data_IF_800992536660
#
_entry.id   IF_800992536660
#
_cell.length_a   1.000
_cell.length_b   1.000
_cell.length_c   1.000
_cell.angle_alpha   90.00
_cell.angle_beta   90.00
_cell.angle_gamma   90.00
#
_symmetry.space_group_name_H-M   'P 1'
#
loop_
_entity.id
_entity.type
_entity.pdbx_description
1 polymer ?
#
# COMPACT_ATOMS: atom_id res chain seq x y z
N UNK A 1 -2.79 1.34 23.20
CA UNK A 1 -1.53 1.77 22.16
C UNK A 1 -0.81 0.29 21.12
N UNK A 2 -0.98 0.49 19.98
CA UNK A 2 -0.49 -0.25 18.66
C UNK A 2 0.46 -1.23 19.18
N UNK A 3 0.33 -2.69 18.92
CA UNK A 3 0.79 -3.48 19.26
C UNK A 3 1.87 -4.31 18.39
N UNK A 4 0.95 -4.20 17.14
CA UNK A 4 1.58 -4.95 15.85
C UNK A 4 0.40 -4.61 14.60
N UNK A 5 0.65 -4.38 13.98
CA UNK A 5 0.64 -3.96 12.20
C UNK A 5 0.83 -5.13 11.31
N UNK A 6 -0.07 -4.86 10.09
CA UNK A 6 -0.29 -5.93 9.12
C UNK A 6 -1.04 -5.26 8.13
N UNK A 7 -0.50 -5.32 7.42
CA UNK A 7 -1.13 -4.83 5.19
C UNK A 7 -1.18 -6.08 4.50
N UNK A 8 -2.53 -6.91 4.69
CA UNK A 8 -2.53 -8.19 3.96
C UNK A 8 -3.65 -7.86 2.94
N UNK A 9 -3.26 -8.29 1.53
CA UNK A 9 -3.92 -8.79 0.48
C UNK A 9 -4.54 -10.27 0.14
N UNK A 10 -5.60 -10.58 0.32
CA UNK A 10 -6.06 -11.62 0.30
C UNK A 10 -5.88 -12.48 1.55
N UNK A 11 -4.76 -13.41 1.39
CA UNK A 11 -4.03 -14.35 2.33
C UNK A 11 -2.70 -13.65 2.55
N UNK A 12 -2.16 -12.87 1.26
CA UNK A 12 -0.74 -12.75 1.17
C UNK A 12 -0.69 -11.26 1.93
N UNK A 13 0.61 -11.41 3.09
CA UNK A 13 0.88 -10.78 4.14
C UNK A 13 2.03 -9.64 3.18
N UNK A 14 1.56 -8.15 2.99
CA UNK A 14 2.60 -7.69 2.13
C UNK A 14 3.23 -6.44 2.80
N UNK A 15 2.94 -6.13 4.46
CA UNK A 15 3.83 -5.78 5.08
C UNK A 15 3.74 -5.79 6.47
N UNK A 16 4.34 -5.83 7.39
CA UNK A 16 4.31 -5.94 9.03
C UNK A 16 5.14 -5.30 9.73
N UNK A 17 4.69 -4.95 10.65
CA UNK A 17 5.51 -4.29 11.75
C UNK A 17 4.98 -4.43 13.26
N UNK A 18 5.93 -4.64 13.97
CA UNK A 18 5.76 -4.68 15.60
C UNK A 18 6.36 -3.73 16.28
N UNK A 19 5.72 -2.93 17.66
CA UNK A 19 6.24 -1.87 18.18
C UNK A 19 6.34 -2.36 19.78
N UNK A 20 5.84 -3.96 19.92
CA UNK A 20 6.19 -4.46 21.15
C UNK A 20 7.18 -5.13 21.16
N UNK A 21 8.24 -5.36 22.35
CA UNK A 21 8.82 -6.45 23.07
C UNK A 21 8.12 -7.90 22.37
N UNK A 22 7.08 -8.18 23.19
CA UNK A 22 6.78 -9.79 22.84
C UNK A 22 5.85 -9.73 21.44
N UNK A 23 6.40 -11.07 21.64
CA UNK A 23 5.78 -11.33 20.00
C UNK A 23 4.40 -11.72 19.65
N UNK A 24 3.67 -10.78 18.86
CA UNK A 24 2.23 -10.79 18.28
C UNK A 24 2.29 -11.50 17.18
N UNK A 25 2.82 -11.51 16.24
CA UNK A 25 2.70 -12.10 14.69
C UNK A 25 2.11 -13.27 14.82
N UNK A 26 2.03 -14.00 15.44
CA UNK A 26 1.30 -15.30 15.29
C UNK A 26 -0.22 -14.93 15.79
N UNK A 27 0.20 -14.11 16.85
CA UNK A 27 -1.52 -13.86 17.04
C UNK A 27 -2.12 -13.01 15.69
N UNK A 28 -1.62 -12.28 15.06
CA UNK A 28 -2.11 -11.32 14.38
C UNK A 28 -2.45 -11.92 13.27
N UNK A 29 -1.52 -12.72 12.93
CA UNK A 29 -1.87 -13.40 11.25
C UNK A 29 -2.90 -14.61 11.26
N UNK A 30 -3.54 -15.49 12.85
CA UNK A 30 -4.47 -16.36 12.99
C UNK A 30 -5.49 -15.72 12.98
N UNK A 31 -5.94 -14.21 13.61
CA UNK A 31 -6.77 -13.82 13.94
C UNK A 31 -7.31 -12.71 12.50
N UNK A 32 -6.05 -12.45 11.88
CA UNK A 32 -6.12 -11.58 10.09
C UNK A 32 -7.69 -12.37 9.47
N UNK A 33 -7.81 -13.58 9.97
CA UNK A 33 -8.78 -14.43 9.21
C UNK A 33 -9.96 -14.07 9.73
N UNK A 34 -10.25 -13.19 11.21
CA UNK A 34 -11.88 -12.63 11.64
C UNK A 34 -11.90 -11.80 10.80
N UNK A 35 -11.47 -10.58 10.15
CA UNK A 35 -11.75 -9.76 9.70
C UNK A 35 -12.51 -10.25 8.03
N UNK A 36 -13.57 -9.82 8.59
CA UNK A 36 -14.64 -9.50 6.80
C UNK A 36 -14.30 -8.83 5.93
N UNK A 37 -14.31 -9.23 4.74
CA UNK A 37 -13.77 -8.60 3.67
C UNK A 37 -15.25 -7.32 3.33
N UNK A 38 -15.39 -6.49 4.34
CA UNK A 38 -16.72 -5.52 4.25
C UNK A 38 -15.90 -4.01 4.25
N UNK A 39 -16.20 -3.19 3.45
CA UNK A 39 -15.87 -1.55 3.47
C UNK A 39 -15.96 -1.00 4.71
N UNK A 40 -15.38 -0.18 5.29
CA UNK A 40 -15.00 0.45 6.86
C UNK A 40 -14.59 -0.09 7.67
N UNK A 41 -14.98 0.57 8.79
CA UNK A 41 -13.89 0.36 10.02
C UNK A 41 -14.59 -1.12 11.26
N UNK A 42 -13.76 -2.20 11.32
CA UNK A 42 -13.80 -3.17 12.21
C UNK A 42 -13.07 -3.12 13.52
N UNK A 43 -13.67 -3.51 14.65
CA UNK A 43 -13.26 -3.71 15.94
C UNK A 43 -13.66 -5.23 16.42
N UNK A 44 -12.47 -5.55 16.93
CA UNK A 44 -12.92 -6.80 17.29
C UNK A 44 -12.53 -7.33 18.17
N UNK A 45 -13.12 -7.80 19.94
CA UNK A 45 -12.46 -8.02 20.89
C UNK A 45 -12.62 -9.95 21.07
N UNK A 46 -10.98 -10.21 21.26
CA UNK A 46 -10.68 -11.60 21.56
C UNK A 46 -9.19 -11.74 22.14
N UNK A 47 -9.26 -12.81 23.22
CA UNK A 47 -8.06 -13.04 23.46
C UNK A 47 -7.91 -12.13 24.21
N UNK A 48 -8.12 -11.13 25.33
CA UNK A 48 -7.77 -10.02 25.76
C UNK A 48 -7.17 -8.70 24.74
N UNK A 49 -7.66 -9.35 23.27
CA UNK A 49 -6.95 -8.13 22.82
C UNK A 49 -8.00 -7.51 21.85
N UNK A 50 -7.68 -6.00 21.29
CA UNK A 50 -8.65 -5.45 20.44
C UNK A 50 -7.44 -5.78 19.24
N UNK A 51 -8.45 -5.91 18.34
CA UNK A 51 -8.21 -5.90 16.85
C UNK A 51 -9.06 -5.08 15.83
N UNK A 52 -8.14 -3.56 15.00
CA UNK A 52 -8.62 -2.72 14.61
C UNK A 52 -8.42 -3.00 12.75
N UNK A 53 -9.19 -3.12 12.29
CA UNK A 53 -9.06 -3.03 10.86
C UNK A 53 -9.55 -2.27 9.84
N UNK A 54 -9.19 -1.93 8.97
CA UNK A 54 -9.94 -1.12 7.68
C UNK A 54 -10.02 -1.97 6.14
N UNK A 55 -10.90 -2.42 6.02
CA UNK A 55 -10.53 -2.47 4.52
C UNK A 55 -10.45 -1.82 2.94
N UNK A 56 -9.65 -1.75 2.60
CA UNK A 56 -9.77 -0.49 1.16
C UNK A 56 -9.50 -1.13 -0.06
N UNK A 57 -10.23 -0.96 -0.64
CA UNK A 57 -10.13 -2.31 -2.10
C UNK A 57 -9.81 -3.55 -1.44
N UNK A 58 -8.56 -4.15 -2.15
CA UNK A 58 -8.13 -5.12 -2.18
C UNK A 58 -7.04 -5.88 -0.67
N UNK A 59 -6.89 -4.40 -0.24
CA UNK A 59 -6.27 -4.13 0.82
C UNK A 59 -6.76 -4.40 2.59
N UNK A 60 -6.04 -5.37 3.46
CA UNK A 60 -6.55 -4.96 4.61
C UNK A 60 -5.76 -4.38 5.64
N UNK A 61 -5.95 -3.36 6.01
CA UNK A 61 -4.79 -2.83 7.14
C UNK A 61 -5.16 -3.22 8.56
N UNK A 62 -4.68 -4.36 9.30
CA UNK A 62 -4.87 -4.28 10.81
C UNK A 62 -4.12 -4.30 11.42
N UNK A 63 -4.35 -3.78 13.26
CA UNK A 63 -3.53 -3.85 14.04
C UNK A 63 -4.15 -4.14 15.26
N UNK A 64 -3.38 -4.64 16.36
CA UNK A 64 -3.38 -5.44 17.49
C UNK A 64 -3.20 -3.88 18.74
N UNK A 65 -4.57 -4.37 19.79
CA UNK A 65 -3.79 -3.15 20.80
C UNK A 65 -4.25 -3.66 22.34
N UNK A 66 -3.96 -3.84 23.02
CA UNK A 66 -4.70 -4.20 24.60
C UNK A 66 -5.23 -3.38 24.93
N UNK A 67 -5.62 -1.95 24.23
CA UNK A 67 -7.14 -1.14 25.30
C UNK A 67 -7.58 -0.35 23.96
N UNK A 68 -9.24 -0.54 24.46
CA UNK A 68 -9.93 0.05 23.77
C UNK A 68 -9.91 2.06 23.15
N UNK A 69 -8.85 1.85 22.10
CA UNK A 69 -8.87 2.80 21.82
C UNK A 69 -9.19 3.57 20.08
N UNK A 70 -10.48 4.15 20.29
CA UNK A 70 -10.50 4.68 18.46
C UNK A 70 -9.92 5.34 17.88
N UNK A 71 -8.88 5.87 17.96
CA UNK A 71 -7.87 6.54 17.84
C UNK A 71 -7.04 6.17 17.19
N UNK A 72 -6.92 4.78 17.22
CA UNK A 72 -6.23 3.79 16.13
C UNK A 72 -6.91 3.73 14.91
N UNK A 73 -7.70 3.65 14.67
CA UNK A 73 -8.55 4.21 13.32
C UNK A 73 -8.15 5.09 12.76
N UNK A 74 -7.97 5.85 13.47
CA UNK A 74 -7.30 7.88 12.73
C UNK A 74 -6.27 7.09 12.08
N UNK A 75 -5.18 6.31 12.77
CA UNK A 75 -3.85 6.27 12.54
C UNK A 75 -3.66 5.08 11.20
N UNK A 76 -4.92 4.25 10.76
CA UNK A 76 -5.60 3.35 10.06
C UNK A 76 -5.72 4.29 9.20
N UNK A 77 -6.38 5.08 9.06
CA UNK A 77 -6.87 6.14 8.00
C UNK A 77 -5.12 6.87 7.20
N UNK A 78 -4.67 7.33 8.52
CA UNK A 78 -3.60 8.04 7.70
C UNK A 78 -2.14 7.11 6.91
N UNK A 79 -2.58 5.50 7.36
CA UNK A 79 -1.72 4.77 6.56
C UNK A 79 -2.29 4.36 5.34
N UNK A 80 -3.65 4.65 5.17
CA UNK A 80 -4.30 4.08 3.52
C UNK A 80 -3.87 5.27 2.65
N UNK A 81 -3.72 6.96 3.48
CA UNK A 81 -3.41 7.71 2.47
C UNK A 81 -2.20 7.60 2.25
N UNK A 82 -1.34 7.07 2.62
CA UNK A 82 0.17 7.34 2.84
C UNK A 82 0.55 5.73 1.62
N UNK A 83 -0.42 4.73 1.65
CA UNK A 83 -0.16 3.79 0.90
C UNK A 83 -1.02 3.91 -0.42
N UNK A 84 -1.80 4.75 -1.13
CA UNK A 84 -2.39 5.22 -1.89
C UNK A 84 -2.00 6.45 -3.03
N UNK A 85 -0.70 6.91 -2.59
CA UNK A 85 0.31 7.40 -3.17
C UNK A 85 1.45 6.89 -4.05
N UNK A 86 2.00 5.46 -3.53
CA UNK A 86 2.95 4.19 -4.03
C UNK A 86 2.59 3.89 -5.28
N UNK A 87 3.67 3.61 -5.95
CA UNK A 87 3.60 3.00 -6.92
C UNK A 87 3.34 1.45 -6.55
N UNK A 88 2.63 0.24 -7.61
CA UNK A 88 2.73 -0.80 -6.86
C UNK A 88 3.71 -1.73 -8.08
N UNK A 89 5.11 -1.74 -7.93
CA UNK A 89 5.90 -2.59 -8.52
C UNK A 89 6.31 -3.43 -7.18
N UNK A 90 7.64 -4.52 -8.27
CA UNK A 90 8.34 -4.96 -7.79
C UNK A 90 8.92 -4.90 -6.05
N UNK A 91 9.07 -3.50 -6.03
CA UNK A 91 9.13 -3.30 -4.24
C UNK A 91 8.26 -2.90 -3.50
N UNK A 92 6.83 -3.35 -3.70
CA UNK A 92 5.89 -2.91 -3.29
C UNK A 92 6.08 -3.17 -1.67
N UNK A 93 5.96 -4.69 -1.69
CA UNK A 93 6.36 -4.98 0.06
C UNK A 93 6.94 -3.46 0.76
N UNK A 94 8.31 -3.66 0.19
CA UNK A 94 9.26 -2.87 0.76
C UNK A 94 8.79 -1.85 1.39
N UNK A 95 8.16 -0.74 0.58
CA UNK A 95 7.89 0.78 0.21
C UNK A 95 6.74 0.67 1.81
N UNK A 96 5.96 -0.50 1.57
CA UNK A 96 4.72 -0.46 2.36
C UNK A 96 5.23 -0.69 3.90
N UNK A 97 6.20 -1.20 4.03
CA UNK A 97 7.06 -2.01 5.35
C UNK A 97 7.48 -0.58 6.08
N UNK A 98 8.32 0.61 4.61
CA UNK A 98 8.34 1.71 5.52
C UNK A 98 7.76 2.53 5.61
N UNK A 99 6.17 2.84 4.98
CA UNK A 99 5.09 3.39 5.80
C UNK A 99 4.52 3.11 6.70
N UNK A 100 4.51 1.70 7.07
CA UNK A 100 4.20 1.33 8.53
C UNK A 100 5.12 2.06 9.73
N UNK A 101 6.97 1.82 8.98
CA UNK A 101 7.82 2.12 10.06
C UNK A 101 7.68 3.77 10.14
N UNK A 102 7.19 4.54 9.53
CA UNK A 102 7.50 6.11 9.36
C UNK A 102 5.94 6.71 10.13
N UNK A 103 5.06 6.07 10.36
CA UNK A 103 3.61 6.33 10.64
C UNK A 103 3.50 5.62 12.12
N UNK A 104 3.68 4.77 12.20
CA UNK A 104 3.88 3.93 13.55
C UNK A 104 4.96 4.03 14.81
N UNK A 105 6.19 4.19 14.41
CA UNK A 105 6.82 4.51 15.30
C UNK A 105 6.91 5.95 16.16
N UNK A 106 7.04 5.70 17.14
CA UNK A 106 6.72 6.61 18.43
C UNK A 106 8.11 7.58 17.79
N UNK A 107 7.98 9.26 17.14
CA UNK A 107 9.08 9.66 16.98
C UNK A 107 10.71 9.58 16.87
N UNK A 108 10.87 9.71 15.60
CA UNK A 108 12.32 10.01 15.64
C UNK A 108 11.97 11.59 14.08
N UNK A 109 12.39 12.63 14.99
CA UNK A 109 12.76 13.76 14.57
C UNK A 109 14.11 13.42 13.41
N UNK A 110 13.28 13.09 11.79
CA UNK A 110 14.36 12.83 10.94
C UNK A 110 14.68 14.00 10.87
N UNK A 111 16.05 14.40 11.58
CA UNK A 111 16.58 15.81 11.11
C UNK A 111 17.24 15.71 9.52
N UNK A 112 16.41 16.09 9.11
CA UNK A 112 17.02 16.46 7.08
C UNK A 112 18.00 17.06 7.63
N UNK A 113 19.59 16.29 7.18
CA UNK A 113 20.72 17.01 7.52
C UNK A 113 20.32 17.72 5.60
N UNK A 114 20.15 18.67 5.72
CA UNK A 114 20.54 19.31 4.89
C UNK A 114 21.60 20.14 5.26
N UNK A 115 22.47 19.38 4.63
CA UNK A 115 24.47 20.01 4.54
C UNK A 115 24.41 20.54 3.07
N UNK A 116 24.24 21.46 2.36
CA UNK A 116 25.70 21.48 1.37
C UNK A 116 26.06 23.09 2.11
N UNK A 117 27.61 22.71 1.77
CA UNK A 117 28.25 23.48 1.02
C UNK A 117 29.85 22.62 1.01
N UNK A 118 30.67 22.54 -0.33
CA UNK A 118 31.99 22.68 -0.33
C UNK A 118 32.89 21.58 -0.59
N UNK A 119 32.69 20.66 -1.82
CA UNK A 119 34.11 19.64 -1.73
C UNK A 119 34.27 20.64 -3.41
N UNK A 120 35.36 21.15 -3.08
CA UNK A 120 36.92 21.62 -3.72
C UNK A 120 37.47 19.82 -4.78
N UNK A 121 36.81 19.91 -6.25
CA UNK A 121 37.56 19.16 -6.87
C UNK A 121 39.19 18.82 -7.14
N UNK A 122 40.00 17.76 -8.37
CA UNK A 122 39.24 17.21 -8.89
C UNK A 122 40.05 15.68 -9.45
N UNK A 123 39.02 14.55 -9.81
CA UNK A 123 40.12 14.52 -10.90
C UNK A 123 39.03 13.33 -11.94
N UNK A 124 38.99 13.99 -13.40
CA UNK A 124 38.66 13.34 -14.45
C UNK A 124 39.18 11.73 -15.07
N UNK A 125 37.58 11.31 -14.81
CA UNK A 125 37.81 10.37 -15.98
C UNK A 125 36.62 10.28 -17.17
N UNK A 126 36.94 9.95 -18.32
CA UNK A 126 36.29 10.54 -19.90
C UNK A 126 34.98 9.92 -19.52
N UNK A 127 33.87 10.64 -19.92
CA UNK A 127 32.67 10.47 -20.63
C UNK A 127 32.80 9.18 -21.23
N UNK A 128 31.71 8.08 -21.39
CA UNK A 128 31.07 7.60 -22.03
C UNK A 128 29.42 7.48 -21.87
N UNK A 129 28.94 8.28 -23.30
CA UNK A 129 28.00 8.79 -23.33
C UNK A 129 26.99 7.08 -23.21
N UNK A 130 26.16 6.73 -21.97
CA UNK A 130 24.87 5.95 -22.36
C UNK A 130 23.75 7.16 -22.31
N UNK A 131 23.00 6.82 -23.12
CA UNK A 131 21.92 7.44 -23.35
C UNK A 131 20.75 6.86 -21.79
N UNK A 132 19.85 7.82 -21.33
CA UNK A 132 18.65 7.48 -19.94
C UNK A 132 17.45 7.00 -20.92
N UNK A 133 17.51 5.96 -21.24
CA UNK A 133 16.05 5.48 -21.29
C UNK A 133 14.88 6.54 -20.84
N UNK A 134 14.62 7.18 -21.31
CA UNK A 134 13.49 7.62 -20.90
C UNK A 134 12.46 6.95 -20.65
N UNK A 135 11.88 7.48 -19.00
CA UNK A 135 9.90 7.34 -18.45
C UNK A 135 9.12 7.57 -19.69
N UNK A 136 8.94 7.27 -21.16
CA UNK A 136 7.93 7.74 -21.86
C UNK A 136 6.88 6.19 -22.14
N UNK A 137 7.03 4.98 -22.07
CA UNK A 137 6.02 4.11 -22.29
C UNK A 137 5.69 3.36 -21.61
N UNK A 138 5.16 3.70 -20.02
CA UNK A 138 4.45 3.47 -19.53
C UNK A 138 3.08 4.53 -19.08
N UNK A 139 2.75 5.75 -19.88
CA UNK A 139 2.20 6.37 -19.86
C UNK A 139 1.08 5.92 -21.35
N UNK A 140 1.95 5.64 -22.15
CA UNK A 140 1.36 4.87 -23.50
C UNK A 140 0.82 3.64 -23.60
N UNK A 141 1.60 2.56 -22.63
CA UNK A 141 0.59 1.10 -22.03
C UNK A 141 -0.81 1.36 -21.89
N UNK A 142 -0.73 2.41 -20.63
CA UNK A 142 -2.28 2.47 -19.75
C UNK A 142 -3.32 3.12 -20.93
N UNK A 143 -2.81 4.15 -21.92
CA UNK A 143 -3.63 5.03 -22.68
C UNK A 143 -4.12 3.63 -23.64
N UNK A 144 -3.07 3.32 -24.07
CA UNK A 144 -3.46 1.68 -24.94
C UNK A 144 -4.20 0.40 -24.64
N UNK A 145 -4.03 0.12 -23.46
CA UNK A 145 -5.03 -0.44 -22.68
C UNK A 145 -6.49 0.47 -22.67
N UNK A 146 -6.29 1.37 -22.44
CA UNK A 146 -7.80 2.00 -22.16
C UNK A 146 -8.64 2.08 -23.72
N UNK A 147 -8.04 2.10 -24.81
CA UNK A 147 -8.83 2.60 -25.78
C UNK A 147 -8.87 0.87 -26.34
N UNK A 148 -8.46 0.42 -25.99
CA UNK A 148 -8.48 -1.58 -26.20
C UNK A 148 -10.04 -1.99 -25.51
N UNK A 149 -9.91 -1.46 -24.17
CA UNK A 149 -11.11 -1.79 -23.51
C UNK A 149 -12.52 -1.34 -23.77
N UNK A 150 -11.94 -0.18 -24.27
CA UNK A 150 -13.27 0.56 -24.87
C UNK A 150 -14.32 0.63 -26.47
N UNK A 151 -12.96 -0.22 -27.31
CA UNK A 151 -13.45 -0.76 -28.20
C UNK A 151 -14.10 -2.37 -28.38
N UNK A 152 -13.60 -2.87 -27.15
CA UNK A 152 -14.13 -3.92 -26.98
C UNK A 152 -15.37 -3.96 -26.68
N UNK A 153 -15.46 -3.31 -26.07
CA UNK A 153 -17.64 -2.50 -25.23
C UNK A 153 -18.32 -2.13 -26.36
N UNK A 154 -17.65 -1.65 -27.31
CA UNK A 154 -17.98 -1.18 -28.56
C UNK A 154 -18.28 -1.83 -29.63
N UNK A 155 -17.85 -2.93 -29.54
CA UNK A 155 -17.77 -4.23 -30.59
C UNK A 155 -19.14 -4.66 -30.42
N UNK A 156 -19.13 -5.15 -28.51
CA UNK A 156 -20.20 -5.77 -28.12
C UNK A 156 -21.76 -5.26 -28.04
N UNK A 157 -21.52 -3.77 -27.75
CA UNK A 157 -22.35 -3.37 -28.40
C UNK A 157 -23.36 -3.39 -29.74
N UNK A 158 -22.32 -2.88 -30.53
CA UNK A 158 -22.84 -3.15 -32.14
C UNK A 158 -23.08 -4.50 -32.39
N UNK A 159 -22.57 -5.97 -31.78
CA UNK A 159 -23.26 -7.04 -32.14
C UNK A 159 -24.41 -7.37 -31.37
N UNK A 160 -24.48 -6.92 -30.19
CA UNK A 160 -25.67 -6.98 -29.92
C UNK A 160 -26.81 -6.24 -30.19
N UNK A 161 -26.43 -4.90 -30.83
CA UNK A 161 -27.44 -3.99 -31.30
C UNK A 161 -27.77 -4.50 -32.82
N UNK A 162 -26.57 -5.31 -33.38
CA UNK A 162 -27.04 -6.11 -34.86
C UNK A 162 -27.96 -7.20 -34.55
N UNK A 163 -28.16 -8.29 -33.19
CA UNK A 163 -29.00 -9.50 -33.07
C UNK A 163 -30.39 -9.10 -32.76
N UNK A 164 -30.72 -7.80 -31.98
CA UNK A 164 -31.94 -7.28 -31.46
C UNK A 164 -32.47 -6.29 -32.69
N UNK A 165 -32.06 -5.88 -33.86
CA UNK A 165 -32.62 -5.72 -34.60
C UNK A 165 -32.70 -6.03 -35.78
N UNK A 166 -32.28 -7.50 -36.16
CA UNK A 166 -32.45 -8.69 -37.38
C UNK A 166 -33.37 -9.85 -36.78
N UNK A 167 -33.52 -10.01 -35.67
CA UNK A 167 -34.64 -10.39 -35.25
C UNK A 167 -35.92 -10.20 -35.04
#
# INVERSE_FOLDING_TARGET
MILHTIIVRGTLILAEFSDSEDDYSNIIKKRSLDVKNVQGNQKIFKDDLYMYAICDKELKFICLSKEDDQTIFVKLQELIQAVQIIETDGNYSSKLTQILHKHLKKEQIVVIQDEKIDQQQPKQSRLMNHTIPQKKDSIDFQKKLCFFVMLIILIMYFILNNIIIND
#
